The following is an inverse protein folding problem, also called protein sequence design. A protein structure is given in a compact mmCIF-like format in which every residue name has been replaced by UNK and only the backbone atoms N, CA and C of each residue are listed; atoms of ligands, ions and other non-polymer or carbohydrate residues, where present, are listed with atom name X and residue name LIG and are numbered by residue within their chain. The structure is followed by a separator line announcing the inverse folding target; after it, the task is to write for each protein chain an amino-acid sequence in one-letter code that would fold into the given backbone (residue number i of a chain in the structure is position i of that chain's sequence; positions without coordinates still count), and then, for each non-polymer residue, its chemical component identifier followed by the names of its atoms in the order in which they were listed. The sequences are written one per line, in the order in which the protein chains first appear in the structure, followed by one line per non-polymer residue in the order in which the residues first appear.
data_IF_473517089479
#
_entry.id   IF_473517089479
#
_cell.length_a   1.000
_cell.length_b   1.000
_cell.length_c   1.000
_cell.angle_alpha   90.00
_cell.angle_beta   90.00
_cell.angle_gamma   90.00
#
_symmetry.space_group_name_H-M   'P 1'
#
loop_
_entity.id
_entity.type
_entity.pdbx_description
1 polymer ?
#
# COMPACT_ATOMS: atom_id res chain seq x y z
N UNK A 1 2.08 8.37 -16.85
CA UNK A 1 1.15 8.66 -15.71
C UNK A 1 2.18 8.61 -14.12
N UNK A 2 1.70 9.40 -13.55
CA UNK A 2 2.65 9.14 -12.21
C UNK A 2 2.38 7.51 -11.79
N UNK A 3 3.28 6.90 -11.47
CA UNK A 3 3.26 5.45 -11.08
C UNK A 3 4.14 5.39 -9.35
N UNK A 4 3.91 5.35 -8.42
CA UNK A 4 4.20 5.95 -7.63
C UNK A 4 4.11 4.27 -6.77
N UNK A 5 5.23 4.19 -6.16
CA UNK A 5 5.75 2.64 -5.40
C UNK A 5 5.22 3.06 -4.17
N UNK A 6 4.33 2.58 -3.59
CA UNK A 6 3.24 2.82 -2.31
C UNK A 6 4.33 2.27 -1.55
N UNK A 7 3.89 0.76 -1.37
CA UNK A 7 4.92 -0.20 -0.33
C UNK A 7 4.18 -1.41 -0.51
N UNK A 8 4.43 -2.57 0.14
CA UNK A 8 3.86 -3.96 -0.03
C UNK A 8 3.58 -4.13 1.44
N UNK A 9 4.04 -3.47 1.99
CA UNK A 9 3.82 -4.23 3.26
C UNK A 9 4.06 -5.51 4.50
N UNK A 10 4.74 -6.23 3.12
CA UNK A 10 4.67 -7.55 4.05
C UNK A 10 6.17 -8.04 4.77
N UNK A 11 6.25 -8.79 5.45
CA UNK A 11 7.73 -9.15 5.89
C UNK A 11 7.91 -10.43 5.57
N UNK A 12 9.30 -10.86 5.84
CA UNK A 12 10.03 -12.45 5.59
C UNK A 12 9.96 -12.47 3.52
N UNK A 13 9.83 -11.44 3.21
CA UNK A 13 9.90 -11.53 1.52
C UNK A 13 11.01 -12.51 0.52
N UNK A 14 10.62 -13.43 -0.03
CA UNK A 14 11.52 -15.01 -0.14
C UNK A 14 11.98 -15.18 0.61
N UNK A 15 11.29 -15.56 2.00
CA UNK A 15 11.36 -16.56 3.12
C UNK A 15 9.49 -17.50 3.29
N UNK A 16 10.15 -18.82 3.72
CA UNK A 16 8.98 -19.85 3.56
C UNK A 16 7.86 -19.46 4.55
N UNK A 17 7.85 -17.93 5.18
CA UNK A 17 6.66 -17.70 6.16
C UNK A 17 6.58 -16.26 5.57
N UNK A 18 6.13 -15.97 4.29
CA UNK A 18 6.20 -14.52 4.15
C UNK A 18 4.62 -14.03 4.65
N UNK A 19 4.53 -12.86 5.34
CA UNK A 19 2.81 -12.52 5.84
C UNK A 19 3.25 -10.98 5.92
N UNK A 20 1.71 -10.38 6.29
CA UNK A 20 1.54 -9.26 6.60
C UNK A 20 0.66 -8.53 7.08
N UNK A 21 0.96 -7.80 8.09
CA UNK A 21 0.45 -7.35 8.92
C UNK A 21 -1.26 -6.87 8.42
N UNK A 22 -2.71 -7.31 9.26
CA UNK A 22 -4.04 -6.83 8.64
C UNK A 22 -3.91 -5.04 8.35
N UNK A 23 -3.30 -4.36 9.73
CA UNK A 23 -3.30 -3.13 9.84
C UNK A 23 -2.66 -2.34 8.62
N UNK A 24 -1.66 -2.83 8.40
CA UNK A 24 -0.75 -2.46 7.39
C UNK A 24 -1.78 -2.66 6.00
N UNK A 25 -2.05 -3.37 5.64
CA UNK A 25 -3.18 -3.75 4.58
C UNK A 25 -3.88 -2.73 4.62
N UNK A 26 -5.24 -2.43 5.56
CA UNK A 26 -6.03 -1.37 6.04
C UNK A 26 -5.40 -0.23 5.58
N UNK A 27 -4.06 0.11 5.86
CA UNK A 27 -3.01 1.34 6.23
C UNK A 27 -2.93 1.75 4.13
N UNK A 28 -2.70 0.58 3.57
CA UNK A 28 -2.17 0.46 2.35
C UNK A 28 -3.58 1.18 1.45
N UNK A 29 -4.63 0.74 1.33
CA UNK A 29 -5.92 1.12 1.13
C UNK A 29 -5.89 2.25 1.39
N UNK A 30 -6.09 2.94 2.59
CA UNK A 30 -6.01 4.43 3.30
C UNK A 30 -5.25 5.33 2.44
N UNK A 31 -3.89 4.92 2.19
CA UNK A 31 -3.45 5.52 0.99
C UNK A 31 -3.79 5.90 -0.14
N UNK A 32 -3.40 4.52 -0.87
CA UNK A 32 -4.36 4.71 -2.21
C UNK A 32 -5.71 5.42 -2.10
N UNK A 33 -6.50 5.30 -1.55
CA UNK A 33 -7.94 6.27 -1.68
C UNK A 33 -7.53 7.68 -1.57
N UNK A 34 -6.97 8.45 -0.41
CA UNK A 34 -6.28 9.76 -0.67
C UNK A 34 -5.29 10.20 -1.66
N UNK A 35 -4.50 9.57 -2.14
CA UNK A 35 -3.73 9.61 -3.61
C UNK A 35 -4.92 10.00 -4.44
N UNK A 36 -6.01 8.89 -4.58
CA UNK A 36 -6.67 9.24 -5.63
C UNK A 36 -8.04 10.55 -5.30
N UNK A 37 -8.11 10.80 -3.69
CA UNK A 37 -8.83 11.97 -4.03
C UNK A 37 -8.29 13.20 -4.00
N UNK A 38 -7.00 13.69 -3.96
CA UNK A 38 -6.26 14.41 -4.04
C UNK A 38 -5.98 14.60 -5.35
N UNK A 39 -6.04 13.24 -6.37
CA UNK A 39 -5.52 13.46 -7.93
C UNK A 39 -7.06 14.00 -8.74
N UNK A 40 -8.07 13.78 -7.46
CA UNK A 40 -9.48 14.04 -8.51
C UNK A 40 -9.78 15.32 -8.04
N UNK A 41 -9.11 15.96 -7.34
CA UNK A 41 -9.57 17.79 -6.92
C UNK A 41 -8.60 18.52 -7.67
N UNK A 42 -8.09 17.81 -8.63
CA UNK A 42 -6.64 18.70 -9.52
C UNK A 42 -7.70 18.87 -10.77
#
# INVERSE_FOLDING_TARGET
LPCPNIFAGGHNFHGRYEYIPLESMEKASEVILNVIKLYAQE
#
